data_IF_782127922705
#
_entry.id   IF_782127922705
#
_cell.length_a   1.000
_cell.length_b   1.000
_cell.length_c   1.000
_cell.angle_alpha   90.00
_cell.angle_beta   90.00
_cell.angle_gamma   90.00
#
_symmetry.space_group_name_H-M   'P 1'
#
loop_
_entity.id
_entity.type
_entity.pdbx_description
1 polymer ?
#
# COMPACT_ATOMS: atom_id res chain seq x y z
N UNK A 1 15.98 4.70 -18.82
CA UNK A 1 14.94 5.59 -19.93
C UNK A 1 13.69 5.28 -19.10
N UNK A 2 13.37 6.72 -18.45
CA UNK A 2 11.91 6.78 -17.41
C UNK A 2 10.97 6.57 -18.38
N UNK A 3 10.15 5.67 -18.22
CA UNK A 3 8.69 5.65 -18.81
C UNK A 3 8.10 6.64 -17.75
N UNK A 4 7.42 7.57 -18.75
CA UNK A 4 6.63 8.50 -17.93
C UNK A 4 5.64 7.31 -16.54
N UNK A 5 5.46 8.10 -15.47
CA UNK A 5 4.58 7.77 -14.75
C UNK A 5 2.78 8.37 -15.32
N UNK A 6 2.08 7.55 -15.54
CA UNK A 6 0.58 7.67 -15.63
C UNK A 6 0.26 8.73 -15.12
N UNK A 7 -0.69 10.07 -15.94
CA UNK A 7 -1.00 10.91 -14.67
C UNK A 7 -2.35 10.07 -13.73
N UNK A 8 -2.38 10.59 -12.68
CA UNK A 8 -3.80 10.18 -11.69
C UNK A 8 -4.51 11.55 -12.07
N UNK A 9 -5.73 10.83 -12.64
CA UNK A 9 -7.17 11.80 -13.32
C UNK A 9 -8.20 11.65 -11.95
N UNK A 10 -7.76 10.79 -10.52
CA UNK A 10 -8.88 10.79 -9.70
C UNK A 10 -8.51 10.88 -8.47
N UNK A 11 -9.14 10.22 -7.71
CA UNK A 11 -8.91 10.68 -6.26
C UNK A 11 -7.88 9.69 -5.60
N UNK A 12 -6.78 9.97 -4.65
CA UNK A 12 -6.29 9.07 -4.44
C UNK A 12 -6.43 8.69 -2.66
N UNK A 13 -6.79 7.67 -2.32
CA UNK A 13 -7.34 7.23 -0.36
C UNK A 13 -6.09 7.21 -0.01
N UNK A 14 -5.15 7.71 1.04
CA UNK A 14 -4.52 7.39 1.59
C UNK A 14 -5.40 6.93 2.78
N UNK A 15 -4.01 4.77 2.82
CA UNK A 15 -5.06 4.17 3.53
C UNK A 15 -4.99 4.31 5.07
N UNK A 16 -5.52 3.73 5.90
CA UNK A 16 -5.16 2.90 7.44
C UNK A 16 -4.63 1.70 7.05
N UNK A 17 -3.56 1.49 7.86
CA UNK A 17 -3.18 0.12 8.66
C UNK A 17 -4.02 -0.67 9.15
N UNK A 18 -4.61 -2.17 8.53
CA UNK A 18 -5.57 -2.51 9.43
C UNK A 18 -4.49 -3.02 10.50
N UNK A 19 -5.26 -2.99 12.24
CA UNK A 19 -4.37 -3.74 12.81
C UNK A 19 -5.11 -4.72 14.16
N UNK A 20 -4.44 -5.65 14.27
CA UNK A 20 -5.37 -6.50 15.33
C UNK A 20 -5.62 -5.63 16.85
N UNK A 21 -6.11 -6.32 17.76
CA UNK A 21 -6.23 -5.95 19.19
C UNK A 21 -4.71 -6.29 19.52
N UNK A 22 -3.72 -6.77 19.57
CA UNK A 22 -2.51 -7.25 20.08
C UNK A 22 -1.91 -6.40 19.94
N UNK A 23 -2.11 -5.30 18.32
CA UNK A 23 -1.19 -4.45 17.69
C UNK A 23 -0.79 -5.00 16.17
N UNK A 24 -0.13 -6.33 16.42
CA UNK A 24 0.16 -6.77 14.89
C UNK A 24 -0.88 -6.23 13.94
N UNK A 25 0.37 -6.22 12.81
CA UNK A 25 -0.84 -6.23 11.23
C UNK A 25 -1.52 -7.18 11.29
N UNK A 26 -2.87 -6.55 10.48
CA UNK A 26 -4.22 -7.69 10.09
C UNK A 26 -3.90 -7.71 8.69
N UNK A 27 -3.19 -8.17 7.81
CA UNK A 27 -3.20 -8.40 6.53
C UNK A 27 -4.28 -9.01 5.81
N UNK A 28 -5.44 -9.58 6.15
CA UNK A 28 -6.50 -10.49 5.72
C UNK A 28 -7.56 -9.05 6.15
N UNK A 29 -7.92 -8.49 6.41
CA UNK A 29 -8.30 -6.94 6.81
C UNK A 29 -8.39 -6.23 5.68
N UNK A 30 -7.12 -6.32 4.69
CA UNK A 30 -6.83 -5.62 3.63
C UNK A 30 -8.16 -6.27 2.28
N UNK A 31 -7.95 -7.28 2.09
CA UNK A 31 -8.91 -7.74 1.28
C UNK A 31 -10.61 -7.32 1.49
N UNK A 32 -11.35 -6.90 2.46
CA UNK A 32 -12.62 -6.58 2.43
C UNK A 32 -12.58 -4.78 2.77
N UNK A 33 -11.30 -4.50 2.81
CA UNK A 33 -11.18 -2.84 2.96
C UNK A 33 -10.47 -2.37 1.40
N UNK A 34 -10.11 -3.05 0.82
CA UNK A 34 -9.49 -2.93 -0.74
C UNK A 34 -11.02 -2.71 -1.59
N UNK A 35 -12.12 -3.89 -1.34
CA UNK A 35 -13.19 -3.98 -1.93
C UNK A 35 -14.38 -2.93 -1.68
N UNK A 36 -14.23 -2.26 -0.54
CA UNK A 36 -14.97 -1.12 0.14
C UNK A 36 -14.36 0.03 -0.72
N UNK A 37 -13.40 -0.13 -0.75
CA UNK A 37 -12.78 1.32 -1.50
C UNK A 37 -13.00 1.71 -2.89
N UNK A 38 -13.26 0.26 -3.87
CA UNK A 38 -13.86 0.11 -5.29
C UNK A 38 -14.79 0.49 -5.22
N UNK A 39 -15.69 -0.28 -4.44
CA UNK A 39 -17.09 0.21 -4.26
C UNK A 39 -17.88 1.66 -4.21
N UNK A 40 -17.02 2.46 -3.64
CA UNK A 40 -17.07 3.97 -3.42
C UNK A 40 -16.12 4.41 -4.95
N UNK A 41 -15.58 3.59 -5.62
CA UNK A 41 -15.35 4.25 -6.99
C UNK A 41 -13.96 4.81 -6.94
N UNK A 42 -13.37 4.26 -5.79
CA UNK A 42 -11.89 4.62 -5.51
C UNK A 42 -11.00 3.57 -6.54
N UNK A 43 -10.50 4.07 -7.28
CA UNK A 43 -9.16 3.27 -7.97
C UNK A 43 -7.56 3.56 -7.67
N UNK A 44 -7.20 4.55 -6.53
CA UNK A 44 -6.12 4.50 -6.32
C UNK A 44 -5.74 4.70 -5.00
N UNK A 45 -4.90 3.87 -4.29
CA UNK A 45 -4.20 3.88 -3.06
C UNK A 45 -3.07 4.31 -2.50
N UNK A 46 -3.52 5.30 -1.56
CA UNK A 46 -1.17 5.54 -0.74
C UNK A 46 -1.45 4.72 0.39
N UNK A 47 -0.32 3.66 0.46
CA UNK A 47 -0.59 2.69 1.44
C UNK A 47 1.09 3.26 2.14
N UNK A 48 1.36 3.12 3.74
CA UNK A 48 2.62 3.24 4.59
C UNK A 48 2.71 4.30 4.68
N UNK A 49 2.15 5.45 4.19
CA UNK A 49 1.80 6.98 4.59
C UNK A 49 1.47 7.05 6.44
N UNK A 50 1.68 8.48 6.61
CA UNK A 50 1.34 8.10 8.16
C UNK A 50 -0.28 8.38 8.32
N UNK A 51 -1.18 8.22 7.50
CA UNK A 51 -2.83 7.90 7.42
C UNK A 51 -2.22 6.36 8.30
N UNK A 52 -1.59 5.73 7.67
CA UNK A 52 -1.38 4.42 7.24
C UNK A 52 -0.70 3.87 8.72
N UNK A 53 0.66 4.78 9.36
CA UNK A 53 0.92 4.55 10.58
C UNK A 53 2.28 4.48 9.89
N UNK A 54 2.67 4.20 8.75
CA UNK A 54 3.95 3.47 8.51
C UNK A 54 5.47 4.05 8.86
N UNK A 55 5.57 4.66 9.91
CA UNK A 55 6.23 5.76 10.63
C UNK A 55 6.66 4.29 11.74
N UNK A 56 5.55 4.06 12.23
CA UNK A 56 5.70 3.59 13.39
C UNK A 56 6.03 1.52 13.33
N UNK A 57 5.82 1.60 11.84
CA UNK A 57 6.26 0.05 11.65
C UNK A 57 7.51 -0.29 11.21
N UNK A 58 7.76 -1.64 11.50
CA UNK A 58 9.46 -2.47 10.97
C UNK A 58 8.85 -2.44 9.83
N UNK A 59 10.29 -2.57 8.39
CA UNK A 59 10.10 -2.14 7.40
C UNK A 59 9.80 -3.38 7.14
N UNK A 60 9.57 -5.02 7.60
CA UNK A 60 9.03 -6.44 7.17
C UNK A 60 7.26 -5.63 7.14
N UNK A 61 7.12 -5.06 8.45
CA UNK A 61 5.54 -5.12 7.94
C UNK A 61 5.23 -4.74 6.94
N UNK A 62 6.05 -3.23 6.66
CA UNK A 62 5.52 -2.34 5.56
C UNK A 62 6.01 -3.10 4.21
N UNK A 63 6.63 -4.14 3.72
CA UNK A 63 6.74 -5.03 3.01
C UNK A 63 5.80 -5.83 3.13
N UNK A 64 5.20 -6.75 3.86
CA UNK A 64 4.06 -7.76 3.80
C UNK A 64 2.59 -6.53 3.62
N UNK A 65 2.28 -5.62 4.25
CA UNK A 65 1.19 -4.57 3.89
C UNK A 65 1.35 -4.30 2.05
N UNK A 66 2.57 -3.81 1.67
CA UNK A 66 2.67 -3.40 0.14
C UNK A 66 2.31 -4.41 -0.53
N UNK A 67 2.75 -5.50 -0.30
CA UNK A 67 2.79 -6.77 -1.03
C UNK A 67 1.33 -7.42 -1.03
N UNK A 68 0.48 -7.37 -0.40
CA UNK A 68 -0.63 -7.65 0.58
C UNK A 68 -1.84 -6.73 -0.84
N UNK A 69 -1.86 -5.85 -0.83
CA UNK A 69 -2.12 -4.58 -1.32
C UNK A 69 -2.07 -4.90 -2.99
N UNK A 70 -0.78 -5.23 -3.86
CA UNK A 70 -0.40 -5.23 -4.74
C UNK A 70 -0.91 -6.56 -5.28
N UNK A 71 -0.94 -7.56 -4.85
CA UNK A 71 -0.99 -9.24 -5.04
C UNK A 71 -3.22 -8.94 -5.25
N UNK A 72 -4.08 -8.20 -4.41
CA UNK A 72 -5.25 -7.76 -4.19
C UNK A 72 -5.34 -7.23 -5.35
N UNK A 73 -4.80 -5.59 -6.00
CA UNK A 73 -5.05 -5.07 -6.84
C UNK A 73 -4.50 -5.61 -8.71
N UNK A 74 -4.30 -6.84 -8.39
CA UNK A 74 -4.19 -7.46 -9.44
C UNK A 74 -4.84 -8.59 -10.01
N UNK A 75 -5.89 -8.93 -8.85
CA UNK A 75 -7.22 -9.45 -9.11
C UNK A 75 -8.02 -9.17 -10.67
N UNK A 76 -8.66 -10.22 -11.00
CA UNK A 76 -9.57 -9.85 -12.12
C UNK A 76 -10.63 -9.00 -11.36
N UNK A 77 -11.17 -7.95 -12.02
CA UNK A 77 -12.61 -7.18 -11.38
C UNK A 77 -12.05 -5.99 -10.29
N UNK A 78 -10.55 -6.27 -9.66
CA UNK A 78 -10.30 -5.23 -8.68
C UNK A 78 -9.04 -4.81 -8.65
N UNK A 79 -9.00 -4.24 -9.86
CA UNK A 79 -7.97 -3.52 -10.52
C UNK A 79 -7.59 -2.07 -9.88
N UNK A 80 -6.40 -1.95 -9.02
CA UNK A 80 -6.37 -0.64 -8.18
C UNK A 80 -4.80 -0.18 -8.41
N UNK A 81 -4.58 1.08 -8.41
CA UNK A 81 -3.60 1.45 -8.70
C UNK A 81 -2.57 1.92 -7.13
N UNK A 82 -1.72 1.32 -6.84
CA UNK A 82 -0.90 0.81 -5.66
C UNK A 82 0.21 2.25 -5.67
N UNK A 83 0.05 3.03 -4.84
CA UNK A 83 1.39 4.10 -4.56
C UNK A 83 1.96 3.43 -3.15
N UNK A 84 2.94 3.89 -2.85
CA UNK A 84 3.93 3.18 -1.83
C UNK A 84 4.48 4.15 -0.91
N UNK A 85 4.44 4.56 -0.09
CA UNK A 85 5.54 5.32 0.66
C UNK A 85 6.37 4.87 1.28
N UNK A 86 7.77 4.31 0.35
CA UNK A 86 8.95 4.09 0.92
C UNK A 86 10.12 5.26 1.44
N UNK A 87 9.92 6.21 1.41
CA UNK A 87 10.67 6.93 2.12
C UNK A 87 10.83 6.91 4.02
N UNK A 88 12.07 7.32 4.55
CA UNK A 88 12.00 7.36 5.90
C UNK A 88 13.47 8.37 6.28
N UNK A 89 13.83 7.68 7.71
CA UNK A 89 15.16 8.92 8.27
C UNK A 89 16.28 7.50 8.06
N UNK A 90 15.91 6.62 7.73
CA UNK A 90 17.12 5.22 7.31
C UNK A 90 17.10 4.90 5.82
N UNK A 91 17.95 5.41 5.06
CA UNK A 91 18.22 5.34 3.22
C UNK A 91 18.56 3.92 2.77
N UNK A 92 19.24 2.99 3.74
CA UNK A 92 19.09 1.82 3.63
C UNK A 92 17.77 0.87 3.93
N UNK A 93 16.84 1.24 4.74
CA UNK A 93 15.93 0.88 4.62
C UNK A 93 14.87 1.01 3.37
N UNK A 94 14.73 2.51 3.30
CA UNK A 94 14.53 3.30 2.44
C UNK A 94 14.44 2.58 0.83
N UNK A 95 16.05 2.23 0.70
CA UNK A 95 16.35 1.60 -0.93
C UNK A 95 15.48 0.01 -0.74
N UNK A 96 15.72 -0.48 0.53
CA UNK A 96 15.36 -1.82 0.91
C UNK A 96 13.64 -1.91 0.36
N UNK A 97 12.66 -0.79 0.66
CA UNK A 97 11.15 -0.62 0.48
C UNK A 97 11.37 -0.65 -0.81
N UNK A 98 12.40 0.26 -1.66
CA UNK A 98 11.80 0.86 -3.14
C UNK A 98 12.07 -0.80 -4.09
N UNK A 99 12.69 -1.29 -3.58
CA UNK A 99 13.12 -2.69 -4.13
C UNK A 99 11.98 -3.62 -4.18
N UNK A 100 11.01 -3.59 -3.66
CA UNK A 100 9.88 -4.38 -3.43
C UNK A 100 9.19 -4.85 -4.69
N UNK A 101 9.73 -5.75 -5.49
CA UNK A 101 9.39 -6.36 -6.45
C UNK A 101 8.45 -7.13 -6.32
N UNK A 102 7.31 -6.79 -6.10
CA UNK A 102 6.16 -7.71 -6.41
C UNK A 102 6.25 -7.88 -7.72
N UNK A 103 6.75 -9.32 -8.22
CA UNK A 103 5.98 -9.98 -9.61
C UNK A 103 4.90 -10.31 -9.60
#
# INVERSE_FOLDING_TARGET
MSKRADRVEDFIAATFTPMKENGDVNLEAIDKYQQFLLDQGINYVYVNGSTGEGTSLTTSERKSITEQWITLSRKPGREMKVFVQVGGTNFRETLELAEVNVK
#
